data_IF_100721282777
#
_entry.id   IF_100721282777
#
_cell.length_a   1.000
_cell.length_b   1.000
_cell.length_c   1.000
_cell.angle_alpha   90.00
_cell.angle_beta   90.00
_cell.angle_gamma   90.00
#
_symmetry.space_group_name_H-M   'P 1'
#
loop_
_entity.id
_entity.type
_entity.pdbx_description
1 polymer ?
#
# COMPACT_ATOMS: atom_id res chain seq x y z
N UNK A 1 -25.91 26.38 -13.38
CA UNK A 1 -25.57 25.46 -13.69
C UNK A 1 -23.90 25.28 -14.31
N UNK A 2 -23.28 24.67 -14.12
CA UNK A 2 -21.60 24.39 -14.58
C UNK A 2 -21.33 24.03 -15.84
N UNK A 3 -21.96 22.80 -16.35
CA UNK A 3 -22.31 22.18 -17.91
C UNK A 3 -22.16 23.44 -18.74
N UNK A 4 -23.25 23.91 -19.18
CA UNK A 4 -22.99 24.98 -20.27
C UNK A 4 -21.84 25.74 -20.45
N UNK A 5 -20.97 26.33 -18.76
CA UNK A 5 -19.68 26.78 -19.09
C UNK A 5 -18.93 26.19 -19.46
N UNK A 6 -18.75 25.01 -19.37
CA UNK A 6 -17.34 24.13 -19.50
C UNK A 6 -18.03 23.96 -21.42
N UNK A 7 -19.49 23.83 -21.76
CA UNK A 7 -19.46 23.17 -23.56
C UNK A 7 -18.51 24.75 -24.55
N UNK A 8 -18.73 25.86 -23.50
CA UNK A 8 -18.41 27.64 -23.76
C UNK A 8 -16.73 27.25 -23.95
N UNK A 9 -16.39 26.61 -23.05
CA UNK A 9 -14.90 26.92 -22.69
C UNK A 9 -14.33 25.98 -22.83
N UNK A 10 -14.35 25.05 -22.71
CA UNK A 10 -13.59 23.73 -23.36
C UNK A 10 -13.88 22.64 -24.14
N UNK A 11 -15.27 21.89 -24.16
CA UNK A 11 -15.98 21.28 -24.84
C UNK A 11 -17.21 20.78 -24.85
N UNK A 12 -18.37 20.66 -26.29
CA UNK A 12 -19.69 20.30 -26.05
C UNK A 12 -19.54 18.99 -25.42
N UNK A 13 -20.78 18.73 -25.05
CA UNK A 13 -20.91 17.42 -24.72
C UNK A 13 -20.35 17.07 -22.49
N UNK A 14 -19.25 17.67 -22.61
CA UNK A 14 -18.97 17.72 -20.94
C UNK A 14 -20.35 18.10 -20.20
N UNK A 15 -20.05 17.19 -18.96
CA UNK A 15 -20.88 17.32 -17.64
C UNK A 15 -19.73 17.84 -16.56
N UNK A 16 -20.14 18.92 -15.72
CA UNK A 16 -19.92 19.14 -14.45
C UNK A 16 -20.57 18.21 -13.47
N UNK A 17 -19.80 17.72 -11.88
CA UNK A 17 -20.62 17.02 -11.26
C UNK A 17 -19.49 17.89 -10.00
N UNK A 18 -20.40 17.66 -9.18
CA UNK A 18 -19.93 18.34 -7.34
C UNK A 18 -18.98 17.36 -6.57
N UNK A 19 -19.76 16.02 -7.18
CA UNK A 19 -18.39 14.71 -6.60
C UNK A 19 -17.63 14.12 -7.33
N UNK A 20 -17.87 14.15 -8.79
CA UNK A 20 -17.38 13.54 -9.78
C UNK A 20 -16.16 14.36 -10.13
N UNK A 21 -16.33 16.07 -10.20
CA UNK A 21 -15.33 16.91 -10.38
C UNK A 21 -14.54 16.87 -9.75
N UNK A 22 -14.18 16.65 -8.36
CA UNK A 22 -13.63 16.77 -6.99
C UNK A 22 -12.68 15.27 -7.27
N UNK A 23 -13.87 14.01 -7.64
CA UNK A 23 -12.65 13.12 -8.07
C UNK A 23 -11.46 13.01 -9.06
N UNK A 24 -11.98 13.23 -10.04
CA UNK A 24 -11.26 13.84 -11.00
C UNK A 24 -10.12 14.58 -10.70
N UNK A 25 -10.38 15.56 -9.86
CA UNK A 25 -9.04 16.53 -9.23
C UNK A 25 -8.36 15.79 -8.85
N UNK A 26 -8.21 14.69 -7.82
CA UNK A 26 -7.39 14.25 -7.36
C UNK A 26 -6.43 12.88 -8.07
N UNK A 27 -7.26 12.36 -9.16
CA UNK A 27 -6.03 11.89 -10.11
C UNK A 27 -5.81 13.17 -10.94
N UNK A 28 -5.57 14.20 -11.57
CA UNK A 28 -5.12 14.98 -11.85
C UNK A 28 -4.11 15.62 -10.96
N UNK A 29 -4.28 15.65 -9.82
CA UNK A 29 -3.23 16.16 -8.68
C UNK A 29 -1.96 15.10 -8.56
N UNK A 30 -2.65 13.96 -8.49
CA UNK A 30 -1.55 12.88 -8.46
C UNK A 30 -0.65 12.91 -10.00
N UNK A 31 -1.21 12.82 -11.08
CA UNK A 31 -0.96 12.85 -12.19
C UNK A 31 0.35 14.27 -12.41
N UNK A 32 0.17 15.25 -11.74
CA UNK A 32 0.88 16.42 -11.90
C UNK A 32 2.16 16.08 -11.13
N UNK A 33 1.75 15.35 -10.11
CA UNK A 33 2.92 14.84 -8.86
C UNK A 33 4.10 14.14 -9.60
N UNK A 34 3.21 12.98 -10.37
CA UNK A 34 4.33 11.93 -10.63
C UNK A 34 4.98 13.02 -12.29
N UNK A 35 4.50 13.66 -13.01
CA UNK A 35 5.17 14.45 -14.07
C UNK A 35 6.12 15.73 -13.90
N UNK A 36 6.05 15.97 -12.20
CA UNK A 36 6.67 16.82 -12.00
C UNK A 36 8.45 16.21 -11.16
N UNK A 37 8.11 14.95 -10.57
CA UNK A 37 9.11 13.95 -9.91
C UNK A 37 10.54 13.71 -11.25
N UNK A 38 11.49 14.38 -10.24
CA UNK A 38 12.83 14.34 -11.14
C UNK A 38 13.57 13.09 -10.06
N UNK A 39 13.54 11.60 -10.98
CA UNK A 39 13.90 10.36 -10.46
C UNK A 39 15.81 11.06 -10.01
N UNK A 40 16.12 10.95 -8.52
CA UNK A 40 17.49 10.37 -8.29
C UNK A 40 18.12 9.07 -7.77
N UNK A 41 19.16 9.11 -8.32
CA UNK A 41 20.07 7.56 -8.50
C UNK A 41 20.81 7.69 -6.63
N UNK A 42 20.71 6.54 -5.96
CA UNK A 42 21.13 6.13 -4.94
C UNK A 42 21.12 4.45 -4.95
N UNK A 43 21.90 4.00 -4.68
CA UNK A 43 22.17 2.79 -4.57
C UNK A 43 22.62 2.38 -2.45
N UNK A 44 22.43 0.70 -2.63
CA UNK A 44 22.50 -0.07 -1.40
C UNK A 44 22.97 -1.11 -1.54
N UNK A 45 24.11 -1.13 -0.65
CA UNK A 45 25.09 -2.35 -0.54
C UNK A 45 24.59 -3.40 0.10
N UNK A 46 24.38 -4.83 0.18
CA UNK A 46 24.07 -5.84 0.34
C UNK A 46 24.84 -6.79 0.86
N UNK A 47 26.14 -7.37 2.19
CA UNK A 47 26.05 -8.64 2.33
C UNK A 47 25.42 -9.25 2.43
N UNK A 48 26.18 -10.75 1.89
CA UNK A 48 25.68 -12.09 2.20
C UNK A 48 26.84 -12.99 3.10
N UNK A 49 26.37 -13.11 4.80
CA UNK A 49 27.32 -13.37 5.38
C UNK A 49 26.78 -14.75 5.91
N UNK A 50 27.23 -15.76 6.54
CA UNK A 50 26.83 -16.85 7.12
C UNK A 50 26.96 -16.59 9.02
N UNK A 51 26.52 -16.95 9.07
CA UNK A 51 26.61 -16.97 10.82
C UNK A 51 27.48 -18.72 11.48
N UNK A 52 28.14 -18.25 12.76
CA UNK A 52 29.00 -19.55 13.11
C UNK A 52 28.37 -20.39 13.37
N UNK A 53 26.75 -20.97 12.87
CA UNK A 53 25.97 -22.19 12.41
C UNK A 53 25.75 -22.42 11.46
N UNK A 54 26.54 -22.10 9.89
CA UNK A 54 26.82 -21.53 8.80
C UNK A 54 24.64 -21.69 8.35
N UNK A 55 24.35 -20.81 8.91
CA UNK A 55 23.39 -20.17 8.29
C UNK A 55 23.75 -19.10 7.49
N UNK A 56 23.12 -19.21 6.44
CA UNK A 56 23.00 -17.39 5.36
C UNK A 56 22.09 -16.42 6.26
N UNK A 57 22.73 -15.78 5.99
CA UNK A 57 22.06 -13.84 6.52
C UNK A 57 22.37 -13.11 5.62
N UNK A 58 21.28 -12.29 4.78
CA UNK A 58 21.74 -11.03 4.23
C UNK A 58 21.53 -9.82 4.97
N UNK A 59 22.49 -9.43 5.22
CA UNK A 59 22.57 -7.92 5.41
C UNK A 59 22.25 -6.68 4.99
N UNK A 60 22.03 -5.67 5.05
CA UNK A 60 21.84 -4.35 4.35
C UNK A 60 22.91 -3.11 5.82
N UNK A 61 23.52 -2.35 4.65
CA UNK A 61 24.49 -1.48 5.28
C UNK A 61 23.60 -0.31 5.33
N UNK A 62 23.14 -0.12 7.16
CA UNK A 62 22.36 0.80 7.28
C UNK A 62 23.13 2.24 7.35
N UNK A 63 24.51 2.37 7.72
CA UNK A 63 25.17 3.64 8.24
C UNK A 63 26.61 3.58 8.10
N UNK A 64 27.25 4.38 7.64
CA UNK A 64 28.57 4.64 7.40
C UNK A 64 29.39 6.30 8.34
N UNK A 65 30.01 5.74 9.15
CA UNK A 65 30.16 6.56 9.75
C UNK A 65 29.28 7.56 10.73
N UNK A 66 28.08 7.46 11.11
CA UNK A 66 27.16 7.33 11.88
C UNK A 66 26.15 8.38 10.88
N UNK A 67 26.34 7.74 9.91
CA UNK A 67 25.37 8.48 8.71
C UNK A 67 24.33 7.49 7.57
N UNK A 68 23.15 8.16 7.70
CA UNK A 68 22.45 6.69 6.82
C UNK A 68 23.56 6.40 5.76
N UNK A 69 23.40 5.03 5.33
CA UNK A 69 24.21 4.95 4.17
C UNK A 69 23.17 5.18 3.05
N UNK A 70 23.76 6.30 1.74
CA UNK A 70 23.03 6.08 0.39
C UNK A 70 23.87 7.33 -0.35
N UNK A 71 24.63 6.17 -0.80
CA UNK A 71 25.36 6.63 -2.26
C UNK A 71 24.55 6.77 -3.26
N UNK A 72 25.23 8.34 -3.76
CA UNK A 72 24.34 8.88 -4.62
C UNK A 72 25.10 8.50 -6.47
N UNK A 73 25.81 7.43 -6.50
CA UNK A 73 26.50 7.29 -7.76
C UNK A 73 27.45 5.56 -7.50
N UNK A 74 27.28 5.50 -8.65
CA UNK A 74 28.49 3.96 -8.58
C UNK A 74 29.69 4.26 -7.57
N UNK A 75 30.47 5.25 -8.01
CA UNK A 75 31.53 5.15 -7.51
C UNK A 75 32.08 5.16 -5.92
N UNK A 76 31.65 6.16 -5.58
CA UNK A 76 31.08 6.14 -4.25
C UNK A 76 30.57 4.77 -3.53
N UNK A 77 29.91 3.79 -4.61
CA UNK A 77 29.09 2.72 -3.75
C UNK A 77 30.08 1.54 -3.80
N UNK A 78 31.17 2.23 -4.99
CA UNK A 78 32.41 0.98 -5.26
C UNK A 78 33.20 0.67 -4.19
N UNK A 79 33.54 2.07 -3.32
CA UNK A 79 34.40 2.77 -2.64
C UNK A 79 34.24 1.74 -1.25
N UNK A 80 33.35 2.28 -0.83
CA UNK A 80 32.14 1.41 0.06
C UNK A 80 32.10 0.03 0.20
N UNK A 81 32.40 -0.67 -1.26
CA UNK A 81 31.80 -1.71 -1.43
C UNK A 81 33.42 -2.39 -0.66
N UNK A 82 34.37 -2.04 -1.43
CA UNK A 82 35.48 -2.35 -1.33
C UNK A 82 36.25 -2.52 -0.21
N UNK A 83 35.81 -1.47 0.77
CA UNK A 83 35.76 -1.37 2.40
C UNK A 83 35.54 -2.64 2.91
N UNK A 84 34.40 -3.13 2.50
CA UNK A 84 33.20 -3.84 3.10
C UNK A 84 33.66 -5.31 2.93
N UNK A 85 34.56 -5.44 1.89
CA UNK A 85 34.88 -6.76 0.91
C UNK A 85 35.73 -7.46 2.41
N UNK A 86 36.91 -6.82 2.53
CA UNK A 86 38.31 -6.73 3.39
C UNK A 86 37.71 -6.90 5.07
N UNK A 87 36.35 -6.22 5.07
CA UNK A 87 36.14 -5.92 6.69
C UNK A 87 35.60 -7.44 7.07
N UNK A 88 35.87 -7.27 8.93
CA UNK A 88 35.11 -8.54 9.36
C UNK A 88 33.88 -8.27 10.11
N UNK A 89 33.22 -8.80 9.98
CA UNK A 89 31.44 -8.69 10.26
C UNK A 89 31.64 -9.13 11.86
N UNK A 90 31.09 -8.47 12.77
CA UNK A 90 30.64 -9.15 13.97
C UNK A 90 28.88 -8.47 14.53
N UNK A 91 28.29 -9.06 14.98
CA UNK A 91 27.21 -8.45 15.43
C UNK A 91 27.33 -7.76 16.81
N UNK A 92 26.48 -6.67 16.74
CA UNK A 92 27.28 -5.40 17.19
C UNK A 92 26.01 -5.46 18.52
N UNK A 93 24.82 -5.89 18.02
CA UNK A 93 23.56 -6.24 19.12
C UNK A 93 22.26 -6.85 18.39
N UNK A 94 21.52 -7.59 19.34
CA UNK A 94 20.93 -7.95 19.06
C UNK A 94 19.35 -8.27 20.02
N UNK A 95 18.60 -7.51 19.26
CA UNK A 95 17.10 -7.28 19.64
C UNK A 95 15.82 -8.55 19.57
N UNK A 96 15.38 -9.15 20.72
CA UNK A 96 14.39 -10.27 20.40
C UNK A 96 13.03 -9.37 21.14
N UNK A 97 12.16 -9.04 20.20
CA UNK A 97 10.78 -8.28 20.71
C UNK A 97 9.90 -9.30 20.24
N UNK A 98 8.73 -9.77 20.58
CA UNK A 98 7.83 -10.50 20.77
C UNK A 98 6.90 -9.61 19.98
N UNK A 99 6.54 -9.53 18.92
CA UNK A 99 5.54 -8.76 18.48
C UNK A 99 3.89 -9.69 17.71
N UNK A 100 2.85 -8.66 17.70
CA UNK A 100 1.58 -9.57 17.36
C UNK A 100 0.81 -8.14 16.58
N UNK A 101 0.00 -9.19 15.78
CA UNK A 101 -0.52 -8.76 14.17
C UNK A 101 -1.92 -8.63 14.83
N UNK A 102 -3.07 -7.75 15.20
CA UNK A 102 -4.30 -7.64 15.39
C UNK A 102 -5.32 -8.23 13.82
N UNK A 103 -5.86 -8.93 13.80
CA UNK A 103 -6.95 -8.98 12.93
C UNK A 103 -7.80 -7.54 12.00
N UNK A 104 -8.05 -7.75 10.68
CA UNK A 104 -8.91 -6.37 10.52
C UNK A 104 -10.39 -6.21 11.01
N UNK A 105 -10.83 -5.35 10.97
CA UNK A 105 -12.19 -5.17 11.43
C UNK A 105 -13.12 -5.43 10.43
N UNK A 106 -14.69 -5.54 10.65
CA UNK A 106 -15.52 -6.48 9.43
C UNK A 106 -15.48 -5.66 8.36
N UNK A 107 -16.08 -6.19 7.09
CA UNK A 107 -15.59 -5.07 6.04
C UNK A 107 -17.20 -4.06 6.68
N UNK A 108 -16.76 -2.78 5.98
CA UNK A 108 -17.94 -1.57 5.08
C UNK A 108 -17.61 -2.36 4.07
N UNK A 109 -18.49 -1.25 3.27
CA UNK A 109 -18.81 -1.01 1.84
C UNK A 109 -17.38 -0.41 1.21
N UNK A 110 -16.83 0.43 1.83
CA UNK A 110 -15.13 1.09 1.02
C UNK A 110 -14.41 -0.46 0.93
N UNK A 111 -14.43 -0.82 2.48
CA UNK A 111 -13.38 -2.04 3.08
C UNK A 111 -13.10 -2.96 1.73
N UNK A 112 -14.65 -3.40 1.35
CA UNK A 112 -15.33 -4.48 0.80
C UNK A 112 -14.51 -4.40 -0.56
N UNK A 113 -14.90 -3.13 -0.92
CA UNK A 113 -14.52 -2.59 -2.45
C UNK A 113 -13.24 -2.85 -2.89
N UNK A 114 -12.26 -2.36 -1.73
CA UNK A 114 -11.00 -2.51 -1.84
C UNK A 114 -10.57 -3.89 -1.88
N UNK A 115 -10.67 -4.68 -0.82
CA UNK A 115 -10.43 -5.99 -0.56
C UNK A 115 -10.72 -6.70 -2.23
N UNK A 116 -11.62 -6.15 -2.59
CA UNK A 116 -12.35 -7.63 -3.79
C UNK A 116 -11.53 -6.56 -4.61
N UNK A 117 -11.21 -5.98 -4.87
CA UNK A 117 -10.40 -4.79 -5.62
C UNK A 117 -8.52 -5.33 -5.90
N UNK A 118 -8.06 -5.61 -4.75
CA UNK A 118 -7.07 -5.75 -4.75
C UNK A 118 -6.61 -7.46 -4.68
N UNK A 119 -7.79 -7.93 -3.73
CA UNK A 119 -7.28 -9.49 -3.80
C UNK A 119 -7.96 -10.44 -4.51
N UNK A 120 -8.91 -9.94 -5.70
CA UNK A 120 -9.52 -10.61 -6.51
C UNK A 120 -9.76 -9.92 -7.48
N UNK A 121 -9.34 -8.74 -8.19
CA UNK A 121 -9.34 -7.93 -9.51
C UNK A 121 -10.42 -7.64 -9.63
N UNK A 122 -11.64 -7.38 -8.54
CA UNK A 122 -12.83 -6.97 -9.31
C UNK A 122 -12.66 -5.55 -8.97
N UNK A 123 -13.71 -5.07 -9.90
CA UNK A 123 -13.94 -3.52 -9.95
C UNK A 123 -14.88 -2.98 -9.68
N UNK A 124 -14.90 -2.25 -8.48
CA UNK A 124 -16.38 -1.89 -7.49
C UNK A 124 -17.91 -1.82 -8.68
N UNK A 125 -18.23 -1.71 -9.80
CA UNK A 125 -19.13 -1.99 -10.36
C UNK A 125 -19.83 -3.39 -9.94
N UNK A 126 -19.09 -4.37 -10.29
CA UNK A 126 -18.96 -6.11 -10.06
C UNK A 126 -18.97 -6.24 -8.71
N UNK A 127 -18.19 -5.53 -7.76
CA UNK A 127 -18.00 -6.37 -6.62
C UNK A 127 -19.73 -5.63 -5.89
N UNK A 128 -20.14 -4.58 -6.27
CA UNK A 128 -21.31 -4.14 -5.34
C UNK A 128 -22.41 -4.64 -5.90
N UNK A 129 -22.49 -5.03 -7.22
CA UNK A 129 -23.97 -6.07 -8.38
C UNK A 129 -23.43 -7.55 -7.83
N UNK A 130 -22.49 -7.86 -7.69
CA UNK A 130 -22.58 -9.31 -6.64
C UNK A 130 -22.84 -8.89 -5.06
N UNK A 131 -22.34 -8.42 -4.48
CA UNK A 131 -22.87 -8.01 -3.13
C UNK A 131 -24.45 -7.81 -3.02
N UNK A 132 -24.93 -6.94 -3.82
CA UNK A 132 -26.68 -6.76 -4.24
C UNK A 132 -26.93 -8.74 -4.22
N UNK A 133 -26.57 -9.27 -5.15
CA UNK A 133 -27.37 -10.87 -5.38
C UNK A 133 -27.12 -11.50 -3.84
N UNK A 134 -25.87 -11.30 -3.41
CA UNK A 134 -25.46 -12.22 -1.85
C UNK A 134 -26.80 -11.13 -1.06
N UNK A 135 -27.07 -10.13 -1.10
CA UNK A 135 -28.12 -9.77 0.30
C UNK A 135 -29.40 -10.11 -0.45
N UNK A 136 -29.64 -9.49 -1.46
CA UNK A 136 -30.59 -10.53 -1.79
C UNK A 136 -31.74 -11.71 -1.51
N UNK A 137 -30.51 -12.99 -1.84
CA UNK A 137 -30.24 -13.93 -1.46
C UNK A 137 -30.34 -14.44 -0.23
N UNK A 138 -30.27 -13.70 0.99
CA UNK A 138 -29.93 -13.89 2.23
C UNK A 138 -28.63 -14.33 2.81
N UNK A 139 -27.62 -14.23 2.08
CA UNK A 139 -26.10 -14.65 2.58
C UNK A 139 -25.61 -14.00 3.12
N UNK A 140 -26.09 -12.31 2.94
CA UNK A 140 -25.27 -11.58 3.57
C UNK A 140 -25.92 -10.37 4.57
N UNK A 141 -25.15 -10.17 5.00
CA UNK A 141 -25.97 -8.37 5.40
C UNK A 141 -25.53 -7.51 4.60
N UNK A 142 -26.74 -6.24 5.01
CA UNK A 142 -26.92 -5.19 3.75
C UNK A 142 -25.38 -4.54 3.57
N UNK A 143 -25.06 -4.11 2.36
CA UNK A 143 -23.55 -4.29 1.68
C UNK A 143 -23.23 -2.68 1.73
N UNK A 144 -24.63 -1.96 1.55
CA UNK A 144 -23.96 -0.63 2.03
C UNK A 144 -24.26 0.72 3.22
N UNK A 145 -23.43 -0.07 3.84
CA UNK A 145 -22.97 0.03 5.34
C UNK A 145 -21.38 1.32 5.29
N UNK A 146 -21.50 1.77 6.34
CA UNK A 146 -20.23 2.48 7.60
C UNK A 146 -20.02 2.19 8.56
N UNK A 147 -20.52 1.28 8.96
CA UNK A 147 -20.54 0.47 9.98
C UNK A 147 -20.07 -0.94 10.30
N UNK A 148 -18.88 -0.73 11.26
CA UNK A 148 -18.16 -2.32 11.43
C UNK A 148 -18.61 -3.02 12.64
N UNK A 149 -20.19 -2.32 12.96
CA UNK A 149 -20.73 -3.02 14.31
C UNK A 149 -20.89 -4.48 13.69
N UNK A 150 -21.36 -5.68 14.78
CA UNK A 150 -21.47 -6.78 14.69
C UNK A 150 -22.23 -6.82 15.88
N UNK A 151 -23.25 -7.80 15.15
CA UNK A 151 -25.02 -8.36 16.51
C UNK A 151 -24.28 -9.12 17.17
N UNK A 152 -24.57 -9.28 18.40
CA UNK A 152 -23.88 -10.52 19.79
C UNK A 152 -23.99 -11.75 19.03
N UNK A 153 -25.56 -12.44 18.11
CA UNK A 153 -25.49 -13.31 17.61
C UNK A 153 -24.24 -13.73 16.31
N UNK A 154 -24.00 -12.72 15.88
CA UNK A 154 -23.05 -12.35 14.59
C UNK A 154 -21.35 -13.16 15.54
N UNK A 155 -21.20 -12.46 16.10
CA UNK A 155 -19.84 -12.22 17.00
C UNK A 155 -20.18 -13.76 17.95
N UNK A 156 -21.31 -14.16 18.31
CA UNK A 156 -21.02 -15.68 18.61
C UNK A 156 -20.97 -16.99 17.57
N UNK A 157 -21.94 -16.92 16.81
CA UNK A 157 -21.67 -17.61 15.30
C UNK A 157 -19.99 -17.59 14.61
N UNK A 158 -19.52 -16.39 15.03
CA UNK A 158 -17.77 -16.39 14.46
C UNK A 158 -16.98 -16.83 15.31
N UNK A 159 -17.40 -17.14 16.57
CA UNK A 159 -16.16 -17.18 17.48
C UNK A 159 -16.19 -18.88 17.42
N UNK A 160 -17.86 -19.55 17.30
CA UNK A 160 -17.94 -21.12 17.23
C UNK A 160 -17.11 -21.92 16.15
N UNK A 161 -17.09 -20.99 15.44
CA UNK A 161 -16.39 -21.21 13.72
C UNK A 161 -14.81 -21.67 14.32
#
# INVERSE_FOLDING_TARGET
>A
MVSPLLWKKVARGLSAGRVQSVAVKLIVEREREIKAFTPEEFWDIHANTQTAGDDALRLMVAQQAGKAFRPENEADTMAAKSLLESATYKVADREDRPTSSKPSAPYITSTLQQAASTRLGYGVKRTMGLAQRLYEAGYITYMRTDSTNLSKEAVEAAREF
#
